data_IF_008083639637
#
_entry.id   IF_008083639637
#
_cell.length_a   1.000
_cell.length_b   1.000
_cell.length_c   1.000
_cell.angle_alpha   90.00
_cell.angle_beta   90.00
_cell.angle_gamma   90.00
#
_symmetry.space_group_name_H-M   'P 1'
#
loop_
_entity.id
_entity.type
_entity.pdbx_description
1 polymer ?
#
# COMPACT_ATOMS: atom_id res chain seq x y z
N UNK A 1 31.23 48.13 -1.04
CA UNK A 1 30.44 49.54 -0.25
C UNK A 1 29.04 48.83 -0.38
N UNK A 2 28.04 49.02 1.02
CA UNK A 2 27.14 49.61 2.11
C UNK A 2 25.82 48.81 1.47
N UNK A 3 24.98 48.69 2.26
CA UNK A 3 24.63 48.31 3.64
C UNK A 3 23.62 47.53 4.19
N UNK A 4 23.37 47.22 4.82
CA UNK A 4 22.34 46.31 5.73
C UNK A 4 20.65 47.23 5.76
N UNK A 5 19.70 46.26 6.26
CA UNK A 5 18.53 47.17 6.62
C UNK A 5 17.99 45.69 7.78
N UNK A 6 17.93 45.12 8.92
CA UNK A 6 17.16 44.44 9.40
C UNK A 6 15.89 44.76 9.64
N UNK A 7 14.62 44.38 9.54
CA UNK A 7 13.28 44.88 10.48
C UNK A 7 12.69 43.75 11.28
N UNK A 8 12.75 43.61 12.46
CA UNK A 8 12.29 43.04 13.90
C UNK A 8 11.18 43.60 13.61
N UNK A 9 9.97 42.70 13.66
CA UNK A 9 8.91 42.99 13.89
C UNK A 9 8.67 41.99 14.86
N UNK A 10 8.75 42.87 16.31
CA UNK A 10 7.88 41.80 17.60
C UNK A 10 6.53 42.21 17.88
N UNK A 11 5.68 41.01 17.80
CA UNK A 11 4.14 41.01 18.26
C UNK A 11 4.12 40.94 19.13
N UNK A 12 3.10 41.41 20.46
CA UNK A 12 3.17 41.20 21.81
C UNK A 12 1.67 40.56 21.82
N UNK A 13 1.68 39.37 22.67
CA UNK A 13 0.42 38.94 22.75
C UNK A 13 -0.01 39.23 24.20
N UNK A 14 -1.14 40.54 24.30
CA UNK A 14 -1.87 40.78 25.55
C UNK A 14 -3.37 39.73 25.89
N UNK A 15 -2.96 39.07 27.23
CA UNK A 15 -4.63 38.49 27.76
C UNK A 15 -5.01 39.52 28.32
N UNK A 16 -6.39 39.34 27.99
CA UNK A 16 -7.41 39.36 28.88
C UNK A 16 -8.54 38.97 29.66
N UNK A 17 -8.08 38.77 30.41
CA UNK A 17 -8.94 38.13 31.68
C UNK A 17 -10.07 39.06 31.96
N UNK A 18 -11.46 38.53 31.92
CA UNK A 18 -12.82 39.17 32.84
C UNK A 18 -13.26 38.36 33.30
N UNK A 19 -13.29 38.36 34.59
CA UNK A 19 -14.35 37.71 35.49
C UNK A 19 -15.82 39.42 35.80
N UNK A 20 -16.88 38.28 35.67
CA UNK A 20 -17.98 39.24 36.11
C UNK A 20 -18.81 38.00 37.10
N UNK A 21 -18.69 38.46 38.45
CA UNK A 21 -19.58 37.90 39.49
C UNK A 21 -20.88 38.23 39.37
N UNK A 22 -22.04 37.68 39.93
CA UNK A 22 -23.24 38.38 40.03
C UNK A 22 -24.44 37.37 40.59
N UNK A 23 -24.84 37.26 41.62
CA UNK A 23 -25.57 36.41 42.03
C UNK A 23 -27.19 36.62 41.89
N UNK A 24 -27.80 35.35 41.83
CA UNK A 24 -29.41 36.12 41.85
C UNK A 24 -29.67 34.65 42.39
N UNK A 25 -30.55 34.31 44.10
CA UNK A 25 -31.48 33.34 43.82
C UNK A 25 -32.75 32.99 43.47
N UNK A 26 -33.04 31.75 43.04
CA UNK A 26 -34.60 31.44 42.99
C UNK A 26 -34.84 29.92 42.40
N UNK A 27 -35.16 29.48 43.51
CA UNK A 27 -36.16 28.35 43.54
C UNK A 27 -36.34 27.44 42.68
N UNK A 28 -36.03 26.36 43.07
CA UNK A 28 -36.89 24.91 42.63
C UNK A 28 -37.72 24.31 41.91
N UNK A 29 -37.22 23.31 41.32
CA UNK A 29 -37.96 22.08 40.89
C UNK A 29 -37.11 20.99 40.24
N UNK A 30 -37.17 19.75 41.41
CA UNK A 30 -36.53 18.63 41.06
C UNK A 30 -37.67 17.92 40.24
N UNK A 31 -36.49 17.37 39.10
CA UNK A 31 -36.94 16.73 37.66
C UNK A 31 -36.22 15.64 37.95
N UNK A 32 -36.97 14.22 38.68
CA UNK A 32 -36.34 12.86 38.82
C UNK A 32 -36.31 12.41 37.24
N UNK A 33 -34.71 12.23 36.60
CA UNK A 33 -34.80 11.40 35.65
C UNK A 33 -35.45 9.85 35.52
N UNK A 34 -36.18 9.56 34.52
CA UNK A 34 -36.51 8.19 34.53
C UNK A 34 -35.65 7.11 34.60
N UNK A 35 -35.81 5.90 35.18
CA UNK A 35 -34.82 4.72 35.81
C UNK A 35 -35.03 4.36 33.98
N UNK A 36 -33.45 4.01 33.67
CA UNK A 36 -33.18 2.79 32.93
C UNK A 36 -33.32 1.86 32.90
N UNK A 37 -34.12 1.08 32.18
CA UNK A 37 -34.89 -0.26 32.13
C UNK A 37 -33.26 -1.25 31.81
N UNK A 38 -32.64 -2.21 32.54
CA UNK A 38 -31.80 -2.88 32.68
C UNK A 38 -32.00 -3.57 31.37
N UNK A 39 -30.98 -3.56 29.99
CA UNK A 39 -30.47 -4.23 28.92
C UNK A 39 -29.63 -5.21 29.58
N UNK A 40 -29.91 -6.31 29.64
CA UNK A 40 -28.97 -7.56 29.83
C UNK A 40 -28.18 -7.62 28.92
N UNK A 41 -26.93 -6.66 29.06
CA UNK A 41 -25.66 -7.17 28.33
C UNK A 41 -25.09 -8.58 28.40
N UNK A 42 -25.81 -9.41 27.49
CA UNK A 42 -25.00 -11.15 27.23
C UNK A 42 -23.37 -10.58 26.78
N UNK A 43 -22.62 -10.22 27.71
CA UNK A 43 -21.56 -10.97 27.18
C UNK A 43 -21.55 -11.96 26.67
N UNK A 44 -21.05 -11.99 25.44
CA UNK A 44 -20.87 -12.84 24.87
C UNK A 44 -19.56 -13.61 25.22
N UNK A 45 -19.45 -14.83 25.87
CA UNK A 45 -17.81 -15.71 25.77
C UNK A 45 -17.52 -15.31 24.78
N UNK A 46 -16.45 -14.61 24.68
CA UNK A 46 -15.37 -15.03 23.25
C UNK A 46 -15.22 -16.82 23.72
N UNK A 47 -15.31 -17.43 23.07
CA UNK A 47 -14.83 -19.00 23.09
C UNK A 47 -13.39 -18.77 23.13
N UNK A 48 -12.26 -18.73 24.28
CA UNK A 48 -11.02 -18.77 23.92
C UNK A 48 -10.47 -20.58 23.44
N UNK A 49 -10.79 -20.24 22.36
CA UNK A 49 -9.96 -21.50 21.78
C UNK A 49 -8.55 -21.97 22.40
N UNK A 50 -8.58 -22.80 23.00
CA UNK A 50 -7.34 -23.89 23.36
C UNK A 50 -6.27 -23.49 22.49
N UNK A 51 -5.27 -22.96 22.87
CA UNK A 51 -4.01 -22.47 21.91
C UNK A 51 -3.98 -24.09 21.49
N UNK A 52 -3.46 -24.10 20.38
CA UNK A 52 -3.22 -25.74 20.06
C UNK A 52 -1.69 -26.08 20.51
N UNK A 53 -1.47 -27.51 21.02
CA UNK A 53 -0.38 -27.56 22.11
C UNK A 53 0.76 -27.12 21.87
N UNK A 54 1.29 -26.74 20.50
CA UNK A 54 2.39 -26.15 20.05
C UNK A 54 2.81 -24.73 20.63
N UNK A 55 1.80 -23.91 21.04
CA UNK A 55 1.81 -22.64 21.68
C UNK A 55 1.85 -22.72 23.31
N UNK A 56 0.88 -23.53 23.86
CA UNK A 56 0.73 -23.33 25.31
C UNK A 56 1.62 -23.07 26.31
N UNK A 57 2.93 -23.36 26.11
CA UNK A 57 3.94 -23.06 27.06
C UNK A 57 4.92 -22.04 26.72
N UNK A 58 4.46 -21.25 25.69
CA UNK A 58 5.59 -20.00 25.05
C UNK A 58 4.86 -19.14 25.58
N UNK A 59 5.65 -18.33 25.58
CA UNK A 59 5.10 -16.67 25.79
C UNK A 59 4.41 -16.27 25.35
N UNK A 60 3.63 -15.21 26.12
CA UNK A 60 3.02 -14.19 24.82
C UNK A 60 3.64 -13.40 23.74
N UNK A 61 3.23 -13.08 22.51
CA UNK A 61 3.91 -11.74 21.82
C UNK A 61 3.24 -10.93 21.32
N UNK A 62 3.90 -9.82 21.82
CA UNK A 62 2.55 -8.58 20.89
C UNK A 62 4.03 -8.17 19.49
N UNK A 63 3.00 -7.57 18.55
CA UNK A 63 3.53 -7.63 17.05
C UNK A 63 3.12 -5.87 17.00
N UNK A 64 3.66 -4.68 16.06
CA UNK A 64 3.02 -4.38 15.43
C UNK A 64 3.10 -3.88 14.66
N UNK A 65 2.45 -3.93 13.52
CA UNK A 65 1.91 -3.57 12.13
C UNK A 65 1.28 -2.27 11.54
N UNK A 66 2.03 -1.50 10.91
CA UNK A 66 1.64 -0.40 9.88
C UNK A 66 1.71 -0.25 8.62
N UNK A 67 0.67 0.55 7.77
CA UNK A 67 0.18 0.45 6.85
C UNK A 67 -0.23 2.35 6.38
N UNK A 68 0.28 2.40 5.64
CA UNK A 68 -0.34 3.99 5.03
C UNK A 68 -1.54 3.66 4.04
N UNK A 69 -1.83 2.51 3.60
CA UNK A 69 -3.08 2.09 2.75
C UNK A 69 -4.32 2.48 3.43
N UNK A 70 -5.00 2.77 2.46
CA UNK A 70 -6.65 3.83 2.40
C UNK A 70 -7.36 2.40 3.10
N UNK A 71 -8.21 3.15 3.89
CA UNK A 71 -9.88 1.90 4.81
C UNK A 71 -10.19 1.58 3.24
N UNK A 72 -10.22 0.14 3.12
CA UNK A 72 -11.04 -0.65 2.20
C UNK A 72 -10.04 -0.67 0.90
N UNK A 73 -8.75 -0.19 0.57
CA UNK A 73 -7.89 -1.13 -0.03
C UNK A 73 -7.97 -2.43 0.56
N UNK A 74 -6.99 -2.95 -0.46
CA UNK A 74 -6.85 -4.78 -0.83
C UNK A 74 -5.47 -4.66 0.34
N UNK A 75 -4.17 -4.06 0.61
CA UNK A 75 -3.36 -3.98 1.53
C UNK A 75 -3.90 -3.70 3.02
N UNK A 76 -4.82 -3.18 3.01
CA UNK A 76 -5.36 -2.60 4.68
C UNK A 76 -6.27 -4.26 5.00
N UNK A 77 -7.04 -4.34 3.77
CA UNK A 77 -7.92 -5.44 4.26
C UNK A 77 -7.01 -6.76 4.68
N UNK A 78 -5.95 -6.90 3.67
CA UNK A 78 -5.09 -7.90 3.78
C UNK A 78 -4.24 -7.74 5.72
N UNK A 79 -4.05 -6.84 5.85
CA UNK A 79 -3.12 -6.57 7.21
C UNK A 79 -4.48 -6.96 8.24
N UNK A 80 -5.13 -6.45 8.44
CA UNK A 80 -6.42 -7.30 9.14
C UNK A 80 -6.72 -8.79 9.20
N UNK A 81 -6.68 -9.29 8.09
CA UNK A 81 -6.86 -10.90 7.71
C UNK A 81 -5.61 -11.48 8.17
N UNK A 82 -4.51 -11.28 7.80
CA UNK A 82 -3.04 -11.17 8.51
C UNK A 82 -2.78 -11.32 10.15
N UNK A 83 -3.75 -10.12 11.03
CA UNK A 83 -3.46 -9.92 12.12
C UNK A 83 -4.11 -11.46 12.73
N UNK A 84 -5.42 -11.23 12.51
CA UNK A 84 -7.13 -12.83 12.53
C UNK A 84 -6.15 -13.69 12.88
N UNK A 85 -5.72 -13.98 11.36
CA UNK A 85 -4.91 -15.58 11.17
C UNK A 85 -3.34 -15.47 12.12
N UNK A 86 -3.05 -14.87 12.62
CA UNK A 86 -1.65 -14.80 13.82
C UNK A 86 -2.29 -15.05 14.96
N UNK A 87 -3.63 -14.64 15.75
CA UNK A 87 -3.97 -14.80 16.72
C UNK A 87 -4.70 -16.00 16.56
N UNK A 88 -6.07 -16.38 15.54
CA UNK A 88 -6.51 -17.88 15.35
C UNK A 88 -5.44 -19.04 15.45
N UNK A 89 -3.98 -19.20 14.88
CA UNK A 89 -3.33 -19.78 14.61
C UNK A 89 -2.49 -20.08 15.47
N UNK A 90 -2.03 -19.40 16.51
CA UNK A 90 -1.07 -19.27 17.66
C UNK A 90 -2.53 -19.25 18.79
N UNK A 91 -3.62 -19.35 18.97
CA UNK A 91 -4.73 -19.45 20.39
C UNK A 91 -4.53 -18.45 20.68
N UNK A 92 -4.20 -16.88 20.34
CA UNK A 92 -3.92 -15.57 21.39
C UNK A 92 -2.69 -15.15 21.75
N UNK A 93 -2.03 -16.40 21.44
CA UNK A 93 -0.45 -16.31 21.93
C UNK A 93 0.52 -15.61 21.24
N UNK A 94 0.02 -15.33 20.13
CA UNK A 94 0.64 -13.55 19.31
C UNK A 94 -0.30 -12.95 18.84
N UNK A 95 -0.32 -11.72 19.34
CA UNK A 95 -1.33 -10.68 18.80
C UNK A 95 -0.88 -9.46 17.96
N UNK A 96 -1.37 -9.00 17.19
CA UNK A 96 -0.48 -7.99 16.24
C UNK A 96 -1.24 -7.06 16.00
N UNK A 97 -1.13 -5.51 16.61
CA UNK A 97 -1.92 -4.29 17.00
C UNK A 97 -1.46 -3.73 15.71
N UNK A 98 -2.39 -3.10 14.88
CA UNK A 98 -2.73 -2.42 13.48
C UNK A 98 -2.40 -1.03 13.88
N UNK A 99 -1.37 -0.26 12.83
CA UNK A 99 -1.65 1.53 12.89
C UNK A 99 -1.78 1.36 10.98
N UNK A 100 -2.79 1.54 10.94
CA UNK A 100 -2.89 1.30 9.42
C UNK A 100 -3.65 3.04 9.41
N UNK A 101 -3.78 3.17 7.48
CA UNK A 101 -4.43 4.56 7.10
C UNK A 101 -3.08 5.72 7.32
N UNK A 102 -1.97 5.37 7.20
CA UNK A 102 -0.97 6.06 7.46
C UNK A 102 -0.36 6.89 9.26
N UNK A 103 -1.36 6.41 10.25
CA UNK A 103 -1.20 6.86 11.72
C UNK A 103 0.37 7.21 11.90
N UNK A 104 1.33 6.21 11.49
CA UNK A 104 2.68 6.28 12.03
C UNK A 104 3.29 6.88 10.71
N UNK A 105 3.17 7.33 9.69
CA UNK A 105 3.45 8.14 8.41
C UNK A 105 3.38 7.21 7.06
N UNK A 106 3.77 8.26 6.57
CA UNK A 106 3.81 7.48 4.62
C UNK A 106 4.81 6.62 4.96
N UNK A 107 5.14 5.59 3.54
CA UNK A 107 5.63 4.43 3.56
C UNK A 107 6.79 4.34 3.56
N UNK A 108 7.71 5.41 2.94
CA UNK A 108 9.17 5.97 3.42
C UNK A 108 9.68 6.41 5.26
N UNK A 109 8.66 6.61 5.65
CA UNK A 109 8.56 6.59 7.05
C UNK A 109 8.35 5.41 7.79
N UNK A 110 7.24 4.52 6.93
CA UNK A 110 7.28 3.47 7.85
C UNK A 110 8.23 2.44 7.92
N UNK A 111 8.88 2.08 6.56
CA UNK A 111 9.83 1.42 6.35
C UNK A 111 11.17 1.55 6.69
N UNK A 112 11.52 2.95 7.34
CA UNK A 112 12.77 3.75 8.20
C UNK A 112 12.44 3.11 9.30
N UNK A 113 11.22 3.29 9.99
CA UNK A 113 11.30 2.95 11.54
C UNK A 113 10.98 1.30 11.72
N UNK A 114 10.81 0.58 10.70
CA UNK A 114 10.95 -0.64 10.53
C UNK A 114 12.37 -1.49 10.39
N UNK A 115 12.99 -0.53 10.13
CA UNK A 115 14.03 -0.77 9.62
C UNK A 115 14.92 -0.39 10.51
N UNK A 116 14.73 0.22 11.31
CA UNK A 116 15.04 0.89 12.63
C UNK A 116 14.88 0.06 13.94
N UNK A 117 13.98 -0.60 13.79
CA UNK A 117 13.40 -1.66 15.16
C UNK A 117 12.35 -0.87 15.69
N UNK A 118 11.74 0.16 15.32
CA UNK A 118 10.32 0.89 16.31
C UNK A 118 9.11 0.47 15.83
N UNK A 119 8.84 -0.31 15.06
CA UNK A 119 7.47 -1.16 13.63
C UNK A 119 7.96 -2.54 14.11
N UNK A 120 7.53 -3.81 14.05
CA UNK A 120 8.36 -4.55 13.85
C UNK A 120 7.46 -5.61 12.53
N UNK A 121 6.36 -4.84 11.83
CA UNK A 121 6.25 -5.27 10.63
C UNK A 121 5.67 -3.79 9.88
N UNK A 122 5.85 -4.47 8.64
CA UNK A 122 5.04 -3.36 7.45
C UNK A 122 4.53 -3.59 6.45
N UNK A 123 3.26 -3.27 6.48
CA UNK A 123 2.55 -3.58 4.42
C UNK A 123 2.73 -2.64 3.69
N UNK A 124 2.96 -2.60 3.13
CA UNK A 124 2.81 -1.49 1.70
C UNK A 124 3.40 -1.92 0.22
N UNK A 125 2.62 -1.12 -0.92
CA UNK A 125 3.04 -1.52 -2.13
C UNK A 125 4.44 -1.35 -2.58
N UNK A 126 5.12 -2.53 -3.20
CA UNK A 126 6.17 -2.51 -3.44
C UNK A 126 7.03 -1.13 -4.18
N UNK A 127 6.06 -0.07 -4.65
CA UNK A 127 7.65 0.90 -5.06
C UNK A 127 8.08 1.65 -4.73
N UNK A 128 7.54 2.05 -3.06
CA UNK A 128 8.55 2.73 -2.28
C UNK A 128 9.76 1.60 -1.79
N UNK A 129 9.69 0.42 -1.44
CA UNK A 129 10.31 -0.49 -1.13
C UNK A 129 11.69 -0.54 -2.38
N UNK A 130 11.66 -0.31 -3.49
CA UNK A 130 12.49 -0.06 -3.97
C UNK A 130 14.03 0.47 -3.46
N UNK A 131 13.67 2.10 -2.83
CA UNK A 131 14.53 2.74 -1.92
C UNK A 131 15.72 1.93 -1.06
N UNK A 132 14.96 0.80 -0.38
CA UNK A 132 15.31 0.26 0.44
C UNK A 132 16.24 -1.39 0.00
N UNK A 133 15.56 -1.96 -0.59
CA UNK A 133 15.41 -3.42 -1.76
C UNK A 133 15.88 -2.61 -3.15
N UNK A 134 17.05 -3.02 -3.48
CA UNK A 134 16.95 -2.22 -4.95
C UNK A 134 16.32 -3.22 -5.96
N UNK A 135 16.43 -4.76 -5.53
CA UNK A 135 16.27 -5.54 -6.12
C UNK A 135 14.44 -5.84 -6.64
N UNK A 136 13.67 -4.94 -5.55
CA UNK A 136 12.05 -5.27 -5.77
C UNK A 136 11.84 -3.89 -7.18
N UNK A 137 12.88 -3.46 -7.99
CA UNK A 137 12.85 -2.94 -8.79
C UNK A 137 12.21 -3.78 -10.29
N UNK A 138 12.48 -5.00 -10.03
CA UNK A 138 11.93 -6.35 -11.41
C UNK A 138 10.50 -5.43 -11.42
N UNK A 139 9.76 -5.26 -10.43
CA UNK A 139 8.33 -5.27 -10.25
C UNK A 139 7.89 -3.29 -11.13
N UNK A 140 8.83 -3.08 -11.55
CA UNK A 140 9.24 -1.73 -11.97
C UNK A 140 9.01 -1.72 -13.60
N UNK A 141 9.41 -3.17 -13.98
CA UNK A 141 9.71 -3.38 -15.40
C UNK A 141 8.32 -3.33 -16.30
N UNK A 142 7.78 -2.41 -17.06
CA UNK A 142 6.60 -2.22 -17.57
C UNK A 142 5.81 -3.48 -18.16
N UNK A 143 4.64 -3.45 -17.69
CA UNK A 143 3.96 -4.79 -18.44
C UNK A 143 4.65 -6.21 -18.36
N UNK A 144 5.60 -6.38 -18.02
CA UNK A 144 6.25 -7.72 -17.92
C UNK A 144 5.73 -8.83 -16.89
N UNK A 145 4.65 -8.90 -15.90
CA UNK A 145 3.41 -9.74 -15.27
C UNK A 145 2.04 -9.82 -16.42
N UNK A 146 2.00 -9.18 -17.50
CA UNK A 146 0.65 -8.67 -18.07
C UNK A 146 0.35 -9.24 -19.35
N UNK A 147 1.07 -11.03 -18.98
CA UNK A 147 0.66 -11.76 -20.24
C UNK A 147 0.51 -13.12 -19.16
N UNK A 148 0.66 -12.99 -18.16
CA UNK A 148 1.19 -14.53 -17.03
C UNK A 148 -0.60 -14.12 -16.02
N UNK A 149 -1.13 -15.16 -15.73
CA UNK A 149 -2.19 -15.24 -14.78
C UNK A 149 -1.47 -15.23 -13.14
N UNK A 150 -2.61 -15.18 -12.58
CA UNK A 150 -2.13 -15.32 -10.87
C UNK A 150 -1.51 -16.08 -10.51
N UNK A 151 -1.53 -17.17 -10.92
CA UNK A 151 -0.85 -18.84 -10.11
C UNK A 151 0.61 -18.87 -10.43
N UNK A 152 0.35 -18.39 -12.00
CA UNK A 152 2.18 -18.33 -12.37
C UNK A 152 2.92 -17.37 -11.92
N UNK A 153 2.55 -16.07 -12.11
CA UNK A 153 3.05 -14.99 -11.04
C UNK A 153 3.01 -15.56 -9.61
N UNK A 154 2.47 -16.36 -8.83
CA UNK A 154 2.39 -16.23 -7.44
C UNK A 154 3.63 -17.45 -7.33
N UNK A 155 3.99 -18.32 -7.85
CA UNK A 155 4.12 -19.21 -8.39
C UNK A 155 5.91 -18.70 -8.24
N UNK A 156 6.01 -18.08 -8.73
CA UNK A 156 7.64 -17.36 -9.26
C UNK A 156 8.02 -16.18 -8.20
N UNK A 157 6.99 -15.38 -7.33
CA UNK A 157 7.52 -14.79 -6.41
C UNK A 157 6.78 -14.83 -5.12
N UNK A 158 6.27 -16.21 -5.25
CA UNK A 158 5.96 -16.77 -3.27
C UNK A 158 6.26 -18.21 -3.17
N UNK A 159 6.69 -18.75 -4.63
CA UNK A 159 6.99 -20.36 -4.41
C UNK A 159 8.65 -20.33 -4.29
N UNK A 160 8.89 -21.76 -4.58
CA UNK A 160 10.74 -22.10 -4.91
C UNK A 160 10.76 -21.73 -6.27
N UNK A 161 11.65 -20.34 -6.06
CA UNK A 161 11.85 -19.35 -7.56
C UNK A 161 13.80 -18.99 -6.93
N UNK A 162 14.53 -18.69 -8.19
CA UNK A 162 15.28 -17.83 -8.18
C UNK A 162 15.16 -16.42 -7.95
N UNK A 163 13.92 -16.30 -8.03
CA UNK A 163 13.42 -14.80 -8.05
C UNK A 163 13.07 -14.40 -6.75
N UNK A 164 12.06 -15.57 -6.21
CA UNK A 164 11.78 -15.54 -4.51
C UNK A 164 13.18 -15.34 -3.82
N UNK A 165 13.65 -16.06 -3.80
CA UNK A 165 15.25 -16.59 -3.47
C UNK A 165 16.03 -15.20 -3.20
N UNK A 166 16.30 -14.66 -4.51
CA UNK A 166 16.67 -13.26 -4.52
C UNK A 166 16.40 -12.18 -3.77
N UNK A 167 14.84 -11.90 -3.86
CA UNK A 167 14.25 -10.71 -3.33
C UNK A 167 14.65 -11.35 -1.42
N UNK A 168 14.19 -12.07 -1.32
CA UNK A 168 14.35 -12.79 0.36
C UNK A 168 15.94 -12.22 0.72
N UNK A 169 16.76 -12.89 0.40
CA UNK A 169 17.82 -12.38 -0.04
C UNK A 169 18.50 -10.97 0.20
N UNK A 170 17.99 -10.42 -0.37
CA UNK A 170 18.37 -8.67 -0.26
C UNK A 170 17.59 -7.98 0.89
N UNK A 171 16.36 -8.47 1.16
CA UNK A 171 15.68 -7.90 2.59
C UNK A 171 16.64 -8.01 3.62
N UNK A 172 17.16 -9.49 3.39
CA UNK A 172 17.94 -10.08 4.59
C UNK A 172 19.07 -9.22 4.90
N UNK A 173 20.09 -8.65 3.90
CA UNK A 173 21.28 -7.67 3.72
C UNK A 173 20.63 -6.77 3.75
N UNK A 174 19.48 -5.70 4.26
CA UNK A 174 19.36 -4.60 4.92
C UNK A 174 18.63 -4.44 6.33
N UNK A 175 18.97 -5.93 6.61
CA UNK A 175 18.28 -6.06 8.31
C UNK A 175 16.60 -6.48 8.23
N UNK A 176 15.87 -6.47 7.46
CA UNK A 176 14.50 -6.90 6.83
C UNK A 176 13.91 -8.45 6.63
N UNK A 177 12.89 -8.98 6.48
CA UNK A 177 12.59 -10.03 6.68
C UNK A 177 11.45 -10.31 5.01
N UNK A 178 11.48 -10.61 4.14
CA UNK A 178 10.07 -10.75 3.13
C UNK A 178 9.45 -11.94 3.61
N UNK A 179 8.03 -11.44 4.27
CA UNK A 179 7.33 -12.44 4.58
C UNK A 179 6.40 -12.87 3.39
N UNK A 180 5.75 -11.82 2.37
CA UNK A 180 5.38 -12.68 1.18
C UNK A 180 4.93 -11.52 0.31
N UNK A 181 4.74 -11.77 -0.70
CA UNK A 181 4.16 -10.87 -2.07
C UNK A 181 2.79 -10.87 -2.13
N UNK A 182 1.65 -9.79 -1.81
CA UNK A 182 0.19 -10.37 -2.55
C UNK A 182 -0.05 -9.34 -3.68
N UNK A 183 -0.55 -10.41 -4.52
CA UNK A 183 -0.56 -10.24 -5.87
C UNK A 183 -1.72 -10.88 -6.25
N UNK A 184 -2.91 -10.22 -7.38
CA UNK A 184 -4.17 -10.88 -7.77
C UNK A 184 -4.48 -10.98 -9.17
N UNK A 185 -2.74 -10.65 -10.36
CA UNK A 185 -3.09 -10.47 -11.58
C UNK A 185 -3.74 -9.05 -11.72
N UNK A 186 -4.25 -7.95 -10.76
CA UNK A 186 -4.67 -6.34 -11.11
C UNK A 186 -3.49 -5.76 -11.61
N UNK A 187 -3.84 -4.71 -12.40
CA UNK A 187 -2.70 -4.14 -12.65
C UNK A 187 -3.19 -1.96 -12.15
N UNK A 188 -2.11 -1.16 -12.32
CA UNK A 188 -1.99 -0.03 -12.13
C UNK A 188 -2.84 0.64 -12.90
N UNK A 189 -3.93 1.61 -12.98
CA UNK A 189 -4.57 1.80 -14.20
C UNK A 189 -4.27 3.54 -13.66
N UNK A 190 -4.53 4.60 -14.94
CA UNK A 190 -4.49 6.07 -14.80
C UNK A 190 -5.59 6.63 -14.41
N UNK A 191 -5.90 7.43 -13.69
CA UNK A 191 -7.24 7.99 -13.77
C UNK A 191 -6.67 9.87 -13.94
N UNK A 192 -7.37 10.47 -14.42
CA UNK A 192 -6.80 11.71 -15.11
C UNK A 192 -8.42 12.88 -15.76
N UNK A 193 -7.79 13.83 -15.61
CA UNK A 193 -8.69 15.24 -16.28
C UNK A 193 -9.47 14.75 -17.46
N UNK A 194 -7.89 15.07 -18.13
CA UNK A 194 -8.25 14.43 -19.72
C UNK A 194 -8.22 13.24 -20.31
N UNK A 195 -8.69 13.07 -21.37
CA UNK A 195 -8.96 11.91 -22.52
C UNK A 195 -7.17 11.63 -22.73
N UNK A 196 -7.39 10.32 -22.37
CA UNK A 196 -5.99 9.06 -22.76
C UNK A 196 -6.07 8.27 -23.85
N UNK A 197 -6.66 8.43 -25.01
CA UNK A 197 -6.57 7.34 -25.82
C UNK A 197 -5.82 6.79 -26.48
N UNK A 198 -4.22 7.54 -26.59
CA UNK A 198 -3.19 7.12 -27.52
C UNK A 198 -1.95 8.00 -26.82
N UNK A 199 -1.08 7.43 -27.32
CA UNK A 199 0.38 7.84 -26.64
C UNK A 199 0.29 9.15 -26.33
N UNK A 200 0.36 9.99 -27.61
CA UNK A 200 -0.03 11.58 -27.72
C UNK A 200 -0.28 11.82 -26.55
N UNK A 201 -1.33 11.60 -26.07
CA UNK A 201 -2.45 12.07 -25.44
C UNK A 201 -1.84 12.02 -23.77
N UNK A 202 -0.54 11.06 -23.35
CA UNK A 202 0.52 11.33 -22.13
C UNK A 202 1.37 12.42 -22.35
N UNK A 203 1.58 13.02 -23.44
CA UNK A 203 2.71 14.28 -23.51
C UNK A 203 2.33 15.29 -22.74
N UNK A 204 3.31 15.66 -21.82
CA UNK A 204 3.27 16.37 -20.64
C UNK A 204 2.36 16.48 -19.53
N UNK A 205 1.59 15.31 -19.81
CA UNK A 205 0.39 15.24 -18.48
C UNK A 205 1.47 14.74 -16.89
N UNK A 206 1.01 16.15 -16.11
CA UNK A 206 1.22 16.17 -14.80
C UNK A 206 0.78 15.37 -13.98
N UNK A 207 1.67 14.19 -13.94
CA UNK A 207 1.10 12.82 -13.01
C UNK A 207 2.02 12.76 -12.10
N UNK A 208 1.07 12.65 -11.14
CA UNK A 208 1.97 11.88 -9.84
C UNK A 208 2.24 10.83 -9.87
N UNK A 209 3.24 10.24 -9.56
CA UNK A 209 3.62 8.38 -8.95
C UNK A 209 4.21 8.72 -7.36
N UNK A 210 4.14 7.17 -7.21
CA UNK A 210 4.78 7.11 -5.55
C UNK A 210 6.35 7.66 -5.84
N UNK A 211 7.06 7.31 -4.20
CA UNK A 211 8.70 7.81 -4.40
C UNK A 211 9.22 6.67 -5.23
N UNK A 212 9.41 6.39 -6.29
CA UNK A 212 10.16 5.24 -7.25
C UNK A 212 10.66 6.21 -8.14
N UNK A 213 11.92 5.40 -8.38
CA UNK A 213 13.00 6.54 -9.70
C UNK A 213 12.20 6.37 -11.19
N UNK A 214 12.05 4.88 -11.20
CA UNK A 214 12.14 3.91 -12.02
C UNK A 214 10.18 4.14 -12.71
N UNK A 215 9.01 4.64 -11.42
CA UNK A 215 7.91 4.95 -11.98
C UNK A 215 8.17 6.28 -13.30
N UNK A 216 8.51 7.39 -12.29
CA UNK A 216 9.09 7.96 -12.67
C UNK A 216 9.85 8.22 -13.95
N UNK A 217 10.76 7.22 -14.48
CA UNK A 217 11.19 7.30 -15.89
C UNK A 217 10.20 6.51 -16.61
N UNK A 218 9.50 5.83 -16.02
CA UNK A 218 8.43 5.35 -17.35
C UNK A 218 7.52 6.28 -17.39
N UNK A 219 7.42 7.33 -16.69
CA UNK A 219 6.15 7.98 -17.09
C UNK A 219 6.65 9.11 -18.29
N UNK A 220 8.06 9.46 -17.91
CA UNK A 220 9.32 10.56 -18.78
C UNK A 220 9.12 10.16 -20.42
N UNK A 221 9.55 8.28 -20.20
CA UNK A 221 9.36 7.62 -21.51
C UNK A 221 8.56 7.60 -21.74
N UNK A 222 7.58 7.85 -21.93
CA UNK A 222 6.77 7.96 -22.73
C UNK A 222 5.84 9.26 -22.76
N UNK A 223 6.43 10.26 -22.51
CA UNK A 223 6.27 11.69 -22.64
C UNK A 223 5.94 13.01 -21.66
N UNK A 224 4.87 11.95 -20.63
CA UNK A 224 4.39 12.69 -19.63
C UNK A 224 5.73 13.31 -18.45
N UNK A 225 5.06 14.28 -17.54
CA UNK A 225 5.82 14.97 -16.69
C UNK A 225 5.15 14.83 -14.86
N UNK A 226 5.93 13.29 -14.62
CA UNK A 226 5.77 12.80 -13.39
C UNK A 226 6.12 13.57 -12.17
N UNK A 227 5.60 13.72 -11.15
CA UNK A 227 6.18 14.15 -9.54
C UNK A 227 5.59 13.32 -8.83
N UNK A 228 6.45 12.75 -7.82
CA UNK A 228 6.42 11.95 -6.51
C UNK A 228 5.79 12.86 -5.75
N UNK A 229 4.68 12.34 -4.95
CA UNK A 229 3.99 12.61 -3.91
C UNK A 229 3.43 11.68 -2.85
N UNK A 230 3.49 11.61 -1.76
CA UNK A 230 2.92 11.14 -0.55
C UNK A 230 1.75 10.57 -0.55
N UNK A 231 1.09 9.49 0.21
CA UNK A 231 -0.43 9.45 -0.63
C UNK A 231 -1.35 10.32 0.21
N UNK A 232 -1.09 10.95 1.17
CA UNK A 232 -1.64 11.64 1.79
C UNK A 232 -2.75 13.36 1.20
N UNK A 233 -1.54 13.51 0.26
CA UNK A 233 -1.09 14.43 -0.59
C UNK A 233 -2.01 14.42 -1.59
N UNK A 234 -2.46 13.30 -2.52
CA UNK A 234 -2.65 13.05 -3.66
C UNK A 234 -3.91 13.32 -4.16
N UNK A 235 -4.83 13.26 -3.08
CA UNK A 235 -6.90 13.79 -3.61
C UNK A 235 -6.46 15.53 -3.66
N UNK A 236 -6.03 16.01 -2.40
CA UNK A 236 -6.35 17.45 -2.66
C UNK A 236 -5.13 17.90 -3.78
N UNK A 237 -4.25 17.36 -4.14
CA UNK A 237 -3.27 18.19 -5.16
C UNK A 237 -4.22 17.87 -6.46
N UNK A 238 -5.18 16.65 -6.80
CA UNK A 238 -5.81 16.43 -7.96
C UNK A 238 -6.85 17.22 -7.68
N UNK A 239 -7.46 17.51 -6.72
CA UNK A 239 -9.01 18.67 -6.52
C UNK A 239 -8.54 19.82 -7.19
N UNK A 240 -7.29 20.53 -6.72
CA UNK A 240 -6.61 21.74 -6.55
C UNK A 240 -6.05 21.66 -8.19
N UNK A 241 -5.89 20.93 -9.19
CA UNK A 241 -5.37 20.72 -10.52
C UNK A 241 -3.45 21.13 -10.34
N UNK A 242 -3.10 20.82 -8.89
CA UNK A 242 -1.76 20.78 -9.19
C UNK A 242 -1.27 19.64 -9.85
N UNK A 243 -1.52 18.91 -10.63
CA UNK A 243 -1.50 17.57 -11.27
C UNK A 243 -2.38 17.15 -11.90
N UNK A 244 -2.48 16.42 -12.68
CA UNK A 244 -3.38 16.00 -13.59
C UNK A 244 -4.16 14.80 -13.58
N UNK A 245 -3.19 13.86 -13.16
CA UNK A 245 -3.36 12.16 -13.17
C UNK A 245 -2.70 11.99 -12.16
N UNK A 246 -3.05 10.44 -11.72
CA UNK A 246 -2.40 10.04 -10.82
C UNK A 246 -2.41 8.27 -11.07
N UNK A 247 -1.72 7.43 -10.55
CA UNK A 247 -2.01 5.76 -11.38
C UNK A 247 -2.30 4.64 -9.42
N UNK A 248 -3.01 4.31 -10.11
CA UNK A 248 -3.21 3.41 -8.67
C UNK A 248 -4.15 2.23 -9.49
N UNK A 249 -4.11 1.26 -8.64
CA UNK A 249 -5.42 0.20 -9.06
C UNK A 249 -6.72 0.44 -8.76
N UNK A 250 -7.56 -0.46 -9.39
CA UNK A 250 -8.76 0.33 -9.17
C UNK A 250 -9.66 0.57 -7.82
N UNK A 251 -9.29 -0.55 -6.83
CA UNK A 251 -9.43 -0.51 -5.53
C UNK A 251 -9.16 0.51 -4.79
N UNK A 252 -7.60 1.10 -4.36
CA UNK A 252 -7.11 2.19 -4.11
C UNK A 252 -8.56 3.38 -4.81
N UNK A 253 -8.79 3.23 -5.64
CA UNK A 253 -9.13 4.70 -6.88
C UNK A 253 -10.19 4.75 -6.04
N UNK A 254 -11.29 3.84 -6.20
CA UNK A 254 -12.72 3.71 -5.56
C UNK A 254 -12.80 4.07 -3.92
N UNK A 255 -11.82 3.39 -3.33
CA UNK A 255 -11.99 3.72 -1.75
C UNK A 255 -11.01 4.89 -1.37
N UNK A 256 -10.73 5.78 -2.06
CA UNK A 256 -10.13 7.13 -1.95
C UNK A 256 -11.07 8.23 -2.46
N UNK A 257 -12.22 7.15 -3.31
CA UNK A 257 -13.66 8.30 -4.01
C UNK A 257 -12.81 9.58 -5.15
N UNK A 258 -12.09 9.06 -5.75
CA UNK A 258 -11.08 9.75 -6.84
C UNK A 258 -12.19 9.67 -8.34
N UNK A 259 -13.51 9.71 -8.43
CA UNK A 259 -14.52 10.00 -9.04
C UNK A 259 -15.08 11.22 -9.09
N UNK A 260 -14.74 11.13 -7.64
CA UNK A 260 -14.97 13.42 -7.29
C UNK A 260 -13.84 14.65 -7.80
N UNK A 261 -12.43 14.13 -8.41
CA UNK A 261 -12.04 14.79 -8.45
C UNK A 261 -11.54 14.31 -9.86
N UNK A 262 -11.40 13.53 -10.81
CA UNK A 262 -11.32 12.90 -11.78
C UNK A 262 -12.54 12.37 -12.41
N UNK A 263 -11.85 12.22 -13.73
CA UNK A 263 -13.09 12.52 -14.95
C UNK A 263 -12.92 10.95 -15.90
N UNK A 264 -11.84 10.61 -15.90
CA UNK A 264 -11.09 9.04 -16.79
C UNK A 264 -10.72 8.07 -16.47
N UNK A 265 -11.22 6.84 -16.49
CA UNK A 265 -10.27 6.03 -15.97
C UNK A 265 -9.51 4.76 -17.03
N UNK A 266 -8.48 5.37 -17.48
CA UNK A 266 -7.37 4.60 -18.50
C UNK A 266 -6.57 3.57 -18.18
N UNK A 267 -7.67 2.26 -18.62
CA UNK A 267 -6.22 0.96 -18.20
C UNK A 267 -5.19 0.67 -18.44
N UNK A 268 -4.09 1.69 -18.45
CA UNK A 268 -2.75 1.60 -18.78
C UNK A 268 -1.89 0.23 -18.27
N UNK A 269 -2.24 -0.91 -17.23
CA UNK A 269 -1.96 -2.55 -16.80
C UNK A 269 -0.80 -1.97 -16.77
N UNK A 270 0.07 -0.76 -16.67
CA UNK A 270 1.53 -0.67 -16.80
C UNK A 270 2.78 -1.40 -16.21
N UNK A 271 1.95 -1.70 -14.53
CA UNK A 271 2.63 -2.46 -13.53
C UNK A 271 1.58 -3.18 -12.72
N UNK A 272 1.92 -4.42 -12.39
CA UNK A 272 1.25 -5.26 -11.58
C UNK A 272 0.71 -4.33 -10.08
N UNK A 273 -0.23 -4.95 -9.64
CA UNK A 273 -0.34 -3.86 -8.46
C UNK A 273 -0.29 -4.95 -7.24
N UNK A 274 0.98 -5.11 -6.62
CA UNK A 274 1.84 -5.67 -5.90
C UNK A 274 1.96 -5.27 -4.50
N UNK A 275 1.39 -5.78 -3.14
CA UNK A 275 1.73 -5.02 -2.05
C UNK A 275 3.07 -6.28 -1.05
N UNK A 276 3.56 -5.89 -0.54
CA UNK A 276 4.11 -6.53 0.33
C UNK A 276 4.20 -6.58 1.76
N UNK A 277 4.42 -7.73 2.30
CA UNK A 277 4.22 -7.99 4.10
C UNK A 277 6.01 -8.56 4.68
N UNK A 278 6.18 -7.31 5.04
CA UNK A 278 7.99 -7.36 5.77
C UNK A 278 7.83 -6.99 6.80
N UNK A 279 8.76 -7.61 7.31
CA UNK A 279 9.41 -8.01 9.28
C UNK A 279 10.39 -7.33 9.58
N UNK A 280 10.96 -6.56 10.63
CA UNK A 280 12.42 -6.35 11.07
C UNK A 280 13.05 -7.58 11.40
N UNK A 281 14.35 -7.99 10.50
CA UNK A 281 15.11 -9.55 10.57
C UNK A 281 15.16 -9.43 11.84
N UNK A 282 15.81 -8.46 12.99
CA UNK A 282 16.14 -8.86 14.30
C UNK A 282 15.05 -8.95 15.31
N UNK A 283 13.75 -9.09 15.14
CA UNK A 283 12.69 -9.09 15.89
C UNK A 283 12.60 -10.53 15.54
N UNK A 284 12.19 -11.15 14.03
CA UNK A 284 11.56 -11.88 13.65
C UNK A 284 12.39 -13.26 13.93
N UNK A 285 13.85 -13.13 13.70
CA UNK A 285 14.81 -13.90 14.45
C UNK A 285 15.17 -14.33 15.65
N UNK A 286 14.52 -13.52 16.68
CA UNK A 286 14.60 -13.26 18.05
C UNK A 286 13.21 -14.05 18.47
N UNK A 287 11.98 -14.40 17.60
CA UNK A 287 10.78 -15.17 18.01
C UNK A 287 11.25 -16.58 18.23
N UNK A 288 10.21 -17.60 19.12
CA UNK A 288 10.52 -18.74 18.75
C UNK A 288 10.07 -19.60 17.23
N UNK A 289 10.42 -20.44 17.01
CA UNK A 289 10.70 -21.01 15.48
C UNK A 289 9.06 -21.24 15.22
N UNK A 290 8.55 -21.80 16.06
CA UNK A 290 6.86 -22.11 15.97
C UNK A 290 6.11 -21.11 15.96
N UNK A 291 6.77 -19.57 16.50
CA UNK A 291 6.24 -18.24 16.08
C UNK A 291 6.22 -17.49 14.35
N UNK A 292 7.48 -18.10 14.70
CA UNK A 292 8.07 -17.80 12.66
C UNK A 292 7.31 -18.55 11.68
N UNK A 293 7.17 -19.97 11.68
CA UNK A 293 6.43 -20.70 11.17
C UNK A 293 4.81 -20.20 11.41
N UNK A 294 4.22 -19.95 12.18
CA UNK A 294 2.51 -19.61 12.48
C UNK A 294 2.59 -18.03 11.49
N UNK A 295 3.74 -17.18 11.79
CA UNK A 295 3.67 -15.98 10.90
C UNK A 295 3.23 -16.22 9.33
N UNK A 296 4.85 -17.05 8.83
CA UNK A 296 4.39 -17.83 7.68
C UNK A 296 3.20 -18.17 7.08
N UNK A 297 2.71 -19.09 7.81
CA UNK A 297 1.15 -20.05 7.66
C UNK A 297 0.28 -18.12 7.45
N UNK A 298 0.04 -18.11 8.14
CA UNK A 298 -0.57 -16.65 8.39
C UNK A 298 -0.46 -15.98 7.09
N UNK A 299 0.71 -15.78 6.70
CA UNK A 299 0.35 -14.99 5.10
C UNK A 299 0.24 -15.66 4.27
N UNK A 300 0.39 -17.03 4.05
CA UNK A 300 0.17 -17.94 2.79
C UNK A 300 -1.40 -17.73 2.57
N UNK A 301 -1.96 -17.97 3.79
CA UNK A 301 -3.38 -18.20 4.26
C UNK A 301 -4.19 -17.27 3.81
N UNK A 302 -4.17 -16.30 4.11
CA UNK A 302 -3.90 -14.72 4.26
C UNK A 302 -4.58 -14.04 2.73
N UNK A 303 -3.33 -14.42 2.00
CA UNK A 303 -2.61 -14.28 0.61
C UNK A 303 -3.89 -15.05 -0.17
N UNK A 304 -4.00 -16.51 -0.36
CA UNK A 304 -4.65 -17.43 -0.65
C UNK A 304 -6.71 -17.04 -0.46
N UNK A 305 -6.59 -16.68 0.89
CA UNK A 305 -8.06 -16.39 1.38
C UNK A 305 -8.50 -14.91 0.70
N UNK A 306 -7.77 -14.40 0.23
CA UNK A 306 -7.94 -12.74 -0.71
C UNK A 306 -7.86 -13.11 -2.13
N UNK A 307 -7.55 -14.08 -2.82
CA UNK A 307 -7.68 -14.28 -4.07
C UNK A 307 -8.64 -14.11 -5.16
N UNK A 308 -9.56 -14.90 -4.56
CA UNK A 308 -11.34 -15.19 -5.06
C UNK A 308 -11.59 -13.34 -4.67
N UNK A 309 -11.74 -12.90 -3.68
CA UNK A 309 -12.02 -11.53 -3.50
C UNK A 309 -12.07 -10.68 -4.24
N UNK A 310 -10.24 -10.43 -4.47
CA UNK A 310 -9.91 -9.34 -5.16
C UNK A 310 -9.83 -9.35 -6.63
N UNK A 311 -10.05 -10.75 -7.66
CA UNK A 311 -10.26 -10.61 -8.73
C UNK A 311 -11.81 -10.31 -9.12
N UNK A 312 -12.60 -10.90 -8.66
CA UNK A 312 -13.93 -10.40 -8.28
C UNK A 312 -14.03 -8.69 -8.23
N UNK A 313 -13.37 -8.24 -6.89
CA UNK A 313 -13.53 -6.85 -6.44
C UNK A 313 -12.79 -5.95 -7.69
N UNK A 314 -11.64 -6.36 -8.45
CA UNK A 314 -11.55 -5.05 -9.47
C UNK A 314 -12.02 -4.83 -10.65
N UNK A 315 -13.24 -5.41 -11.24
CA UNK A 315 -14.15 -5.36 -11.70
C UNK A 315 -15.32 -4.62 -11.13
N UNK A 316 -15.59 -4.40 -9.70
CA UNK A 316 -16.70 -3.85 -8.98
C UNK A 316 -16.04 -2.89 -9.15
N UNK A 317 -15.07 -2.43 -9.06
CA UNK A 317 -14.62 -1.55 -8.36
C UNK A 317 -14.29 -0.55 -9.61
N UNK A 318 -13.81 -0.99 -10.84
CA UNK A 318 -13.62 -0.05 -12.01
C UNK A 318 -15.41 0.08 -12.42
N UNK A 319 -16.11 -0.78 -12.17
CA UNK A 319 -17.42 -0.20 -12.93
C UNK A 319 -18.28 1.48 -11.07
N UNK A 320 -17.65 0.76 -10.02
CA UNK A 320 -17.96 2.16 -8.89
C UNK A 320 -17.30 3.23 -9.30
N UNK A 321 -16.46 3.35 -10.07
CA UNK A 321 -15.74 4.37 -10.39
C UNK A 321 -16.29 4.83 -12.19
N UNK A 322 -16.87 3.88 -12.46
CA UNK A 322 -18.01 4.91 -14.19
C UNK A 322 -18.97 4.77 -13.40
N UNK A 323 -19.96 4.67 -12.59
CA UNK A 323 -21.10 4.44 -11.51
C UNK A 323 -20.96 6.47 -11.22
N UNK A 324 -20.00 6.46 -10.54
CA UNK A 324 -19.43 7.90 -10.44
C UNK A 324 -18.89 9.17 -11.25
N UNK A 325 -19.23 8.79 -12.35
CA UNK A 325 -18.96 9.17 -13.87
C UNK A 325 -17.58 9.35 -14.47
N UNK A 326 -16.83 8.51 -13.83
CA UNK A 326 -15.70 8.39 -15.04
C UNK A 326 -15.96 7.70 -15.99
N UNK A 327 -15.27 8.38 -16.85
CA UNK A 327 -15.40 7.16 -18.37
C UNK A 327 -14.12 6.69 -18.71
N UNK A 328 -14.33 4.98 -18.30
CA UNK A 328 -13.77 4.20 -18.96
C UNK A 328 -12.56 4.26 -20.23
N UNK A 329 -11.70 4.18 -20.40
CA UNK A 329 -10.73 3.89 -21.38
C UNK A 329 -10.08 2.72 -21.52
N UNK A 330 -10.19 1.71 -22.31
CA UNK A 330 -9.50 0.06 -22.16
C UNK A 330 -8.66 0.88 -23.86
N UNK A 331 -7.37 -0.15 -24.03
CA UNK A 331 -6.88 0.01 -24.58
C UNK A 331 -6.71 -1.52 -25.47
N UNK A 332 -5.96 -1.55 -26.77
CA UNK A 332 -5.66 -3.06 -27.71
C UNK A 332 -4.24 -3.10 -27.41
N UNK A 333 -3.71 -4.14 -27.90
CA UNK A 333 -2.70 -4.74 -27.42
C UNK A 333 -1.17 -3.80 -28.70
N UNK A 334 -1.99 -3.32 -29.52
CA UNK A 334 -1.57 -2.57 -30.32
C UNK A 334 -0.68 -1.32 -29.12
N UNK A 335 -2.08 -0.86 -28.63
CA UNK A 335 -1.35 0.31 -27.65
C UNK A 335 -0.31 -0.15 -26.24
N UNK A 336 -0.18 -1.62 -26.05
CA UNK A 336 0.91 -1.67 -25.61
C UNK A 336 1.83 -2.05 -26.15
N UNK A 337 1.69 -2.84 -27.34
CA UNK A 337 3.43 -2.51 -28.47
C UNK A 337 3.66 -1.53 -28.52
N UNK A 338 2.97 -0.11 -29.04
CA UNK A 338 3.41 0.54 -29.08
C UNK A 338 4.21 1.46 -28.29
N UNK A 339 4.25 0.93 -27.00
CA UNK A 339 4.79 1.82 -25.74
C UNK A 339 6.33 0.82 -25.36
N UNK A 340 6.11 -0.40 -25.90
CA UNK A 340 7.10 -1.17 -25.32
C UNK A 340 8.16 -1.28 -26.82
N UNK A 341 7.56 -0.66 -27.55
CA UNK A 341 8.63 -0.20 -28.95
C UNK A 341 9.26 0.54 -28.76
N UNK A 342 9.17 1.44 -27.87
CA UNK A 342 9.60 2.65 -27.78
C UNK A 342 11.62 2.46 -27.62
N UNK A 343 12.11 2.99 -28.17
CA UNK A 343 13.51 2.94 -27.85
C UNK A 343 13.63 3.53 -25.65
N UNK A 344 13.33 4.35 -25.64
CA UNK A 344 12.90 4.91 -24.24
C UNK A 344 12.62 3.91 -23.17
N UNK A 345 11.55 2.97 -23.39
CA UNK A 345 11.07 2.30 -22.78
C UNK A 345 11.84 0.55 -22.36
N UNK A 346 12.39 0.57 -23.60
CA UNK A 346 13.18 -0.18 -23.79
C UNK A 346 14.99 -0.18 -23.14
N UNK A 347 15.55 1.02 -23.11
CA UNK A 347 16.29 1.60 -22.50
C UNK A 347 16.10 1.30 -20.76
N UNK A 348 15.03 1.56 -20.28
CA UNK A 348 14.67 1.60 -18.90
C UNK A 348 14.56 0.10 -18.55
N UNK A 349 14.39 -0.88 -19.46
CA UNK A 349 14.48 -2.51 -18.99
C UNK A 349 16.02 -2.16 -18.82
N UNK A 350 16.81 -2.70 -19.71
CA UNK A 350 18.27 -2.21 -19.69
C UNK A 350 18.92 -2.16 -18.70
N UNK A 351 18.11 -1.02 -17.56
CA UNK A 351 18.95 0.10 -16.85
C UNK A 351 17.99 -0.88 -15.72
N UNK A 352 17.04 -1.19 -15.35
CA UNK A 352 16.26 -2.03 -14.38
C UNK A 352 16.97 -3.26 -14.17
N UNK A 353 17.22 -4.25 -15.56
CA UNK A 353 17.74 -5.24 -15.05
C UNK A 353 19.31 -5.22 -14.73
N UNK A 354 20.28 -4.37 -15.21
CA UNK A 354 21.35 -3.88 -15.25
C UNK A 354 21.37 -3.48 -13.37
N UNK A 355 20.87 -2.78 -12.64
CA UNK A 355 20.60 -2.08 -11.47
C UNK A 355 20.29 -3.59 -11.04
N UNK A 356 19.55 -4.69 -11.22
CA UNK A 356 19.41 -5.73 -9.95
C UNK A 356 20.01 -6.57 -10.30
N UNK A 357 21.24 -6.68 -10.92
CA UNK A 357 22.50 -7.95 -11.73
C UNK A 357 21.78 -8.71 -12.74
N UNK A 358 20.70 -8.94 -13.42
CA UNK A 358 20.01 -9.73 -14.41
C UNK A 358 19.39 -10.18 -13.66
N UNK A 359 18.27 -9.87 -12.41
CA UNK A 359 17.30 -10.78 -11.64
C UNK A 359 16.19 -10.80 -12.66
N UNK A 360 15.93 -9.07 -13.13
CA UNK A 360 14.88 -9.24 -14.54
C UNK A 360 14.40 -9.80 -15.26
N UNK A 361 15.94 -10.03 -15.79
CA UNK A 361 15.48 -11.37 -17.39
C UNK A 361 15.12 -12.77 -16.46
N UNK A 362 15.96 -12.95 -15.27
CA UNK A 362 15.16 -14.58 -14.36
C UNK A 362 14.66 -14.01 -14.45
N UNK A 363 13.72 -13.26 -13.78
CA UNK A 363 12.33 -13.13 -13.14
C UNK A 363 11.51 -13.59 -14.91
N UNK A 364 11.75 -12.80 -15.76
CA UNK A 364 11.21 -13.13 -17.67
C UNK A 364 10.97 -14.75 -17.42
N UNK A 365 12.20 -15.40 -17.52
CA UNK A 365 12.61 -16.72 -18.03
C UNK A 365 12.21 -17.69 -16.77
N UNK A 366 11.97 -17.35 -15.41
CA UNK A 366 10.87 -17.94 -14.47
C UNK A 366 9.25 -18.07 -14.52
N UNK A 367 9.32 -16.61 -15.10
CA UNK A 367 7.64 -16.57 -15.66
C UNK A 367 7.89 -17.41 -16.76
N UNK A 368 7.99 -17.56 -17.97
CA UNK A 368 7.87 -18.10 -18.87
C UNK A 368 8.07 -19.53 -18.56
N UNK A 369 8.88 -20.31 -17.85
CA UNK A 369 9.21 -21.61 -17.81
C UNK A 369 7.78 -21.96 -16.87
N UNK A 370 7.22 -20.92 -15.77
CA UNK A 370 6.17 -21.40 -15.18
C UNK A 370 4.69 -21.69 -15.78
N UNK A 371 4.53 -20.77 -16.94
CA UNK A 371 3.20 -21.11 -18.30
C UNK A 371 3.19 -21.93 -18.81
N UNK A 372 4.40 -22.37 -18.92
CA UNK A 372 4.39 -24.12 -20.05
C UNK A 372 4.23 -25.02 -19.70
#
# INVERSE_FOLDING_TARGET
MKKAIALILTLAMSLSLAACSGGGSGSGAACNPPAASGGSSTSGTVSSGSASGAYADLEPVELTLADSAAVGAAGEIFDRLFAEKVEEITGGKMTVYLYLNGELGNDMDLLSQMQAGYIDLVGCQIAPVVSFVPEMAIFDLPMVFAQYDGETIDQVLNGDSQTHAAMSAAYEKVGLELLGIQQYATYRLTTANRELRKLEDFKNLQIRTMENSNHMAFWTAIGAAPTPLAWAEVFISLQNGTIDAQENAADTCASTNFQEVQKYLACTNHILYANQLSMNKEKYDSLDPAYQEAINQAVAEAIEEMKSQMVESDETNKQTLVDGGMTLIEYDDAFFQEILALDTVQALYDKIDADVNGLGTTLQEELAAAQG
#
